data_IF_953456715643
#
_entry.id   IF_953456715643
#
_cell.length_a   1.000
_cell.length_b   1.000
_cell.length_c   1.000
_cell.angle_alpha   90.00
_cell.angle_beta   90.00
_cell.angle_gamma   90.00
#
_symmetry.space_group_name_H-M   'P 1'
#
loop_
_entity.id
_entity.type
_entity.pdbx_description
1 polymer ?
#
# COMPACT_ATOMS: atom_id res chain seq x y z
N UNK A 1 -29.50 -11.31 1.27
CA UNK A 1 -28.14 -10.95 1.76
C UNK A 1 -27.70 -10.02 2.56
N UNK A 2 -27.24 -10.76 3.85
CA UNK A 2 -26.84 -9.03 4.75
C UNK A 2 -25.73 -9.02 4.17
N UNK A 3 -25.14 -7.39 4.55
CA UNK A 3 -23.84 -6.97 4.54
C UNK A 3 -23.16 -7.01 5.86
N UNK A 4 -21.94 -6.92 5.77
CA UNK A 4 -21.03 -6.98 7.33
C UNK A 4 -19.71 -5.60 6.63
N UNK A 5 -19.03 -5.76 8.12
CA UNK A 5 -18.04 -4.56 8.25
C UNK A 5 -17.18 -6.02 8.43
N UNK A 6 -16.20 -6.12 7.21
CA UNK A 6 -15.06 -6.96 6.84
C UNK A 6 -14.10 -6.31 8.25
N UNK A 7 -13.39 -5.52 7.64
CA UNK A 7 -12.60 -4.79 8.73
C UNK A 7 -12.72 -3.26 8.95
N UNK A 8 -11.38 -2.56 10.03
CA UNK A 8 -11.89 -0.97 10.08
C UNK A 8 -10.65 -0.79 10.03
N UNK A 9 -10.18 0.72 10.78
CA UNK A 9 -9.40 1.50 10.75
C UNK A 9 -8.55 1.50 9.34
N UNK A 10 -8.54 1.30 8.07
CA UNK A 10 -8.05 1.55 6.82
C UNK A 10 -8.18 3.28 6.58
N UNK A 11 -7.95 4.25 6.20
CA UNK A 11 -8.05 5.66 5.96
C UNK A 11 -8.60 5.55 4.37
N UNK A 12 -7.82 5.25 3.05
CA UNK A 12 -7.91 5.56 1.89
C UNK A 12 -7.58 4.10 1.16
N UNK A 13 -8.25 2.73 1.64
CA UNK A 13 -7.62 1.87 0.72
C UNK A 13 -8.29 1.75 -0.70
N UNK A 14 -7.40 1.96 -1.56
CA UNK A 14 -7.28 2.14 -3.09
C UNK A 14 -7.70 0.75 -4.06
N UNK A 15 -6.76 -0.53 -3.97
CA UNK A 15 -6.00 -1.66 -4.20
C UNK A 15 -6.57 -2.71 -3.46
N UNK A 16 -7.35 -3.65 -3.75
CA UNK A 16 -7.36 -4.97 -3.17
C UNK A 16 -7.17 -6.25 -4.19
N UNK A 17 -6.59 -7.22 -3.37
CA UNK A 17 -6.53 -8.74 -4.51
C UNK A 17 -6.29 -9.66 -3.20
N UNK A 18 -6.56 -10.82 -3.65
CA UNK A 18 -6.79 -12.10 -3.07
C UNK A 18 -4.99 -13.05 -3.04
N UNK A 19 -4.62 -13.33 -2.30
CA UNK A 19 -3.26 -13.18 -2.21
C UNK A 19 -3.28 -14.87 -2.18
N UNK A 20 -1.76 -15.41 -2.13
CA UNK A 20 -1.68 -17.12 -2.69
C UNK A 20 -2.05 -18.18 -1.76
N UNK A 21 -2.42 -17.54 -0.59
CA UNK A 21 -3.05 -18.19 0.25
C UNK A 21 -3.74 -17.83 0.66
N UNK A 22 -4.95 -16.85 0.04
CA UNK A 22 -6.53 -16.78 0.31
C UNK A 22 -6.72 -15.29 0.89
N UNK A 23 -5.74 -15.33 1.63
CA UNK A 23 -5.46 -13.82 2.32
C UNK A 23 -6.51 -12.56 1.46
N UNK A 24 -6.45 -11.68 2.32
CA UNK A 24 -6.96 -9.96 1.31
C UNK A 24 -5.99 -9.34 1.83
N UNK A 25 -5.33 -8.50 0.20
CA UNK A 25 -3.87 -7.69 0.52
C UNK A 25 -4.98 -6.33 0.03
N UNK A 26 -4.86 -5.40 0.38
CA UNK A 26 -5.15 -4.12 0.57
C UNK A 26 -3.82 -2.99 0.70
N UNK A 27 -4.06 -1.76 -0.49
CA UNK A 27 -2.97 -0.58 -0.59
C UNK A 27 -3.86 0.37 -0.05
N UNK A 28 -3.55 0.82 1.27
CA UNK A 28 -4.05 2.16 1.83
C UNK A 28 -3.12 3.44 1.99
N UNK A 29 -3.91 4.51 1.33
CA UNK A 29 -2.97 5.70 1.83
C UNK A 29 -3.55 6.67 2.79
N UNK A 30 -2.41 7.37 3.44
CA UNK A 30 -2.42 8.17 4.61
C UNK A 30 -2.56 9.68 4.50
N UNK A 31 -2.58 9.97 5.44
CA UNK A 31 -2.72 11.67 5.61
C UNK A 31 -1.74 12.28 4.85
N UNK A 32 -1.99 13.44 4.84
CA UNK A 32 -1.05 14.92 4.80
C UNK A 32 -1.24 15.88 5.51
N UNK A 33 0.42 16.52 4.76
CA UNK A 33 0.38 17.74 6.04
C UNK A 33 1.41 17.34 7.41
N UNK A 34 1.89 16.31 7.22
CA UNK A 34 2.96 16.10 8.29
C UNK A 34 4.02 15.69 7.66
N UNK A 35 4.91 16.91 6.43
CA UNK A 35 5.71 16.54 5.53
C UNK A 35 6.28 15.10 4.76
N UNK A 36 7.67 15.39 4.43
CA UNK A 36 7.96 14.48 3.00
C UNK A 36 7.65 13.33 3.56
N UNK A 37 8.32 12.84 4.65
CA UNK A 37 8.31 11.57 5.07
C UNK A 37 7.50 10.93 5.91
N UNK A 38 6.84 11.10 6.56
CA UNK A 38 5.49 10.62 7.36
C UNK A 38 4.00 11.27 6.98
N UNK A 39 3.02 10.34 7.03
CA UNK A 39 3.18 8.45 7.04
C UNK A 39 3.44 8.25 5.77
N UNK A 40 4.03 6.73 6.14
CA UNK A 40 4.13 6.08 5.16
C UNK A 40 3.16 5.45 4.14
N UNK A 41 2.93 4.82 2.81
CA UNK A 41 1.39 4.52 2.74
C UNK A 41 1.77 2.48 3.04
N UNK A 42 0.61 1.93 3.08
CA UNK A 42 0.57 0.71 3.51
C UNK A 42 -0.06 -0.21 2.57
N UNK A 43 0.85 -1.28 2.41
CA UNK A 43 0.00 -2.72 2.43
C UNK A 43 -0.36 -3.78 3.68
N UNK A 44 -1.61 -3.55 3.48
CA UNK A 44 -1.90 -3.99 4.92
C UNK A 44 -2.38 -5.77 4.09
N UNK A 45 -2.54 -6.61 5.29
CA UNK A 45 -2.81 -7.69 5.16
C UNK A 45 -4.19 -8.36 6.09
N UNK A 46 -5.32 -8.67 5.37
CA UNK A 46 -6.52 -8.99 6.24
C UNK A 46 -6.90 -10.19 5.84
N UNK A 47 -6.60 -10.82 7.20
CA UNK A 47 -6.79 -12.50 7.62
C UNK A 47 -8.17 -13.23 7.83
N UNK A 48 -9.05 -12.42 8.69
CA UNK A 48 -10.00 -12.44 9.05
C UNK A 48 -11.40 -10.90 8.98
N UNK A 49 -12.53 -11.58 9.45
CA UNK A 49 -13.14 -10.23 10.27
C UNK A 49 -12.67 -9.66 11.17
N UNK A 50 -13.39 -8.47 11.19
CA UNK A 50 -13.42 -7.63 12.69
C UNK A 50 -12.05 -7.40 13.09
N UNK A 51 -10.83 -7.44 12.10
CA UNK A 51 -9.49 -6.59 12.36
C UNK A 51 -9.73 -4.95 11.95
N UNK A 52 -8.74 -4.27 13.42
CA UNK A 52 -8.51 -2.87 12.87
C UNK A 52 -7.22 -2.62 12.70
N UNK A 53 -7.30 -1.85 11.35
CA UNK A 53 -5.68 -1.11 11.26
C UNK A 53 -5.22 -0.01 11.48
N UNK A 54 -5.95 0.80 12.60
CA UNK A 54 -5.23 1.54 13.77
C UNK A 54 -5.92 3.09 12.94
N UNK A 55 -6.24 3.69 11.79
CA UNK A 55 -7.25 4.69 11.21
C UNK A 55 -8.27 5.06 12.37
N UNK A 56 -8.25 6.66 12.66
CA UNK A 56 -7.54 7.54 12.49
C UNK A 56 -6.47 7.40 13.72
N UNK A 57 -6.22 6.79 14.18
CA UNK A 57 -5.49 6.49 15.48
C UNK A 57 -3.72 6.50 15.06
N UNK A 58 -4.15 5.79 14.44
CA UNK A 58 -2.20 5.65 13.57
C UNK A 58 -2.55 5.56 12.09
N UNK A 59 -1.10 5.97 11.62
CA UNK A 59 -1.20 5.61 9.89
C UNK A 59 0.25 5.19 10.25
N UNK A 60 0.05 4.07 9.45
CA UNK A 60 1.77 2.84 9.48
C UNK A 60 1.36 3.03 11.22
N UNK A 61 2.86 2.85 11.44
CA UNK A 61 3.36 2.82 12.92
C UNK A 61 2.98 4.33 13.37
N UNK A 62 2.81 5.44 12.26
CA UNK A 62 3.12 6.29 13.43
C UNK A 62 1.67 6.77 13.79
N UNK A 63 1.94 7.35 15.04
CA UNK A 63 0.52 7.98 15.79
C UNK A 63 0.42 9.38 15.17
N UNK A 64 -0.89 9.38 14.83
CA UNK A 64 -1.06 10.54 14.08
C UNK A 64 -2.44 11.61 15.14
N UNK A 65 -2.76 10.67 15.99
CA UNK A 65 -4.24 11.29 17.29
C UNK A 65 -3.51 12.30 18.03
N UNK A 66 -3.59 13.30 17.87
CA UNK A 66 -3.03 14.47 18.48
C UNK A 66 -1.54 15.04 17.93
N UNK A 67 -1.37 14.59 16.93
CA UNK A 67 -0.29 15.45 15.67
C UNK A 67 -1.01 16.53 15.24
N UNK A 68 0.07 17.67 14.29
CA UNK A 68 -0.56 18.18 13.67
C UNK A 68 -1.16 18.41 12.83
N UNK A 69 -2.18 17.15 12.23
CA UNK A 69 -2.42 17.07 11.05
C UNK A 69 -3.85 16.12 11.83
N UNK A 70 -4.04 15.93 13.37
CA UNK A 70 -5.06 15.64 14.05
C UNK A 70 -5.18 16.01 15.61
N UNK A 71 -5.15 16.95 15.31
CA UNK A 71 -4.94 17.74 17.05
C UNK A 71 -6.16 17.39 17.83
N UNK A 72 -7.17 17.49 16.97
CA UNK A 72 -8.85 16.87 17.56
C UNK A 72 -9.15 15.72 18.27
N UNK A 73 -7.95 14.65 17.67
CA UNK A 73 -8.17 13.73 18.48
C UNK A 73 -6.85 13.21 19.18
N UNK A 74 -6.62 14.38 20.05
CA UNK A 74 -5.79 14.02 20.92
C UNK A 74 -5.67 13.78 22.28
N UNK A 75 -7.32 13.19 22.59
CA UNK A 75 -7.62 12.41 23.59
C UNK A 75 -8.66 10.91 23.47
N UNK A 76 -8.16 10.73 22.13
CA UNK A 76 -8.93 9.74 21.03
C UNK A 76 -8.12 8.39 21.83
N UNK A 77 -8.89 7.05 22.13
CA UNK A 77 -8.17 5.90 22.73
C UNK A 77 -7.60 5.75 21.61
N UNK A 78 -6.46 4.61 22.19
CA UNK A 78 -5.98 3.71 20.91
C UNK A 78 -6.58 2.43 20.67
N UNK A 79 -7.21 2.16 19.84
CA UNK A 79 -7.93 0.91 19.47
C UNK A 79 -7.27 -0.50 19.31
N UNK A 80 -7.88 -1.14 20.65
CA UNK A 80 -7.15 -2.24 21.08
C UNK A 80 -7.29 -3.35 20.11
N UNK A 81 -5.73 -3.84 19.89
CA UNK A 81 -5.12 -4.88 18.98
C UNK A 81 -5.59 -4.61 17.36
N UNK A 82 -4.81 -3.02 17.30
CA UNK A 82 -4.59 -2.61 16.30
C UNK A 82 -3.36 -3.62 14.80
N UNK A 83 -3.36 -3.37 13.93
CA UNK A 83 -3.00 -4.19 13.40
C UNK A 83 -2.53 -3.58 12.34
N UNK A 84 -0.61 -3.56 12.49
CA UNK A 84 -0.12 -2.57 11.60
C UNK A 84 0.63 -3.34 10.24
N UNK A 85 0.85 -2.27 8.89
CA UNK A 85 1.15 -2.80 7.72
C UNK A 85 1.79 -4.26 7.55
N UNK A 86 2.14 -5.06 6.91
CA UNK A 86 3.22 -6.15 6.54
C UNK A 86 4.02 -5.49 5.62
N UNK A 87 3.87 -3.93 4.67
CA UNK A 87 4.88 -3.43 4.33
C UNK A 87 4.78 -2.05 4.34
N UNK A 88 5.14 -0.99 4.95
CA UNK A 88 5.35 0.92 4.95
C UNK A 88 5.94 1.01 3.50
N UNK A 89 5.52 1.82 2.41
CA UNK A 89 6.24 2.41 1.57
C UNK A 89 6.82 3.62 1.46
N UNK A 90 7.31 4.64 1.15
CA UNK A 90 7.85 6.04 1.29
C UNK A 90 6.32 6.57 1.06
N UNK A 91 6.77 7.43 2.08
CA UNK A 91 5.62 8.51 2.02
C UNK A 91 5.22 9.24 0.95
N UNK A 92 3.42 9.34 0.24
CA UNK A 92 3.00 10.51 -0.33
C UNK A 92 2.97 9.80 -1.95
N UNK A 93 3.66 8.09 -2.11
CA UNK A 93 3.77 7.20 -3.12
C UNK A 93 2.55 6.72 -3.94
N UNK A 94 1.12 7.37 -3.11
CA UNK A 94 0.11 6.96 -3.82
C UNK A 94 -0.04 5.64 -4.02
N UNK A 95 -0.33 4.57 -3.12
CA UNK A 95 -0.74 3.45 -3.85
C UNK A 95 -1.61 3.02 -4.15
N UNK A 96 -1.91 2.83 -5.29
CA UNK A 96 -3.27 2.12 -5.63
C UNK A 96 -3.58 1.11 -5.99
N UNK A 97 -3.59 0.39 -7.32
CA UNK A 97 -4.11 -0.74 -7.78
C UNK A 97 -3.20 -1.96 -7.33
N UNK A 98 -3.09 -3.13 -6.92
CA UNK A 98 -2.60 -4.44 -6.47
C UNK A 98 -2.82 -5.63 -7.37
N UNK A 99 -1.68 -6.24 -7.98
CA UNK A 99 -2.28 -8.00 -8.26
C UNK A 99 -1.27 -8.84 -7.78
N UNK A 100 -1.69 -9.80 -7.17
CA UNK A 100 -1.06 -10.65 -7.00
C UNK A 100 -0.61 -11.19 -8.31
N UNK A 101 0.81 -11.45 -8.49
CA UNK A 101 1.14 -12.00 -9.82
C UNK A 101 1.12 -14.14 -9.73
N UNK A 102 0.02 -14.29 -10.79
CA UNK A 102 -0.04 -15.73 -11.15
C UNK A 102 0.28 -16.51 -12.11
N UNK A 103 1.21 -15.72 -12.86
CA UNK A 103 1.91 -15.99 -14.09
C UNK A 103 3.28 -16.82 -13.47
N UNK A 104 3.70 -17.19 -14.95
CA UNK A 104 5.36 -17.63 -15.00
C UNK A 104 6.15 -16.78 -15.83
N UNK A 105 5.71 -15.93 -16.55
CA UNK A 105 6.63 -15.21 -17.50
C UNK A 105 8.13 -14.65 -17.27
N UNK A 106 7.62 -14.25 -15.91
CA UNK A 106 8.51 -13.45 -14.85
C UNK A 106 9.76 -14.56 -14.08
N UNK A 107 11.04 -13.86 -14.25
CA UNK A 107 11.79 -15.30 -13.24
C UNK A 107 11.36 -15.34 -11.75
N UNK A 108 11.68 -16.77 -11.34
CA UNK A 108 10.83 -17.42 -10.00
C UNK A 108 11.00 -16.50 -9.20
N UNK A 109 11.96 -15.77 -8.68
CA UNK A 109 11.44 -14.57 -7.93
C UNK A 109 10.00 -13.96 -7.50
N UNK A 110 9.67 -13.45 -8.75
CA UNK A 110 8.28 -12.49 -8.71
C UNK A 110 7.35 -13.69 -8.90
N UNK A 111 7.39 -14.84 -8.73
CA UNK A 111 5.97 -16.11 -8.31
C UNK A 111 5.29 -15.95 -7.32
N UNK A 112 4.32 -16.03 -7.06
CA UNK A 112 3.10 -15.66 -6.05
C UNK A 112 3.50 -14.10 -5.22
N UNK A 113 3.88 -13.75 -5.98
CA UNK A 113 4.12 -12.26 -5.14
C UNK A 113 3.38 -10.99 -5.78
N UNK A 114 2.99 -10.23 -4.96
CA UNK A 114 1.78 -8.64 -5.35
C UNK A 114 3.17 -7.96 -6.29
N UNK A 115 2.57 -7.20 -7.16
CA UNK A 115 2.97 -6.52 -7.64
C UNK A 115 1.38 -4.96 -7.30
N UNK A 116 2.25 -3.62 -7.13
CA UNK A 116 1.40 -2.53 -6.14
C UNK A 116 2.20 -1.50 -7.28
N UNK A 117 1.32 -0.59 -7.92
CA UNK A 117 1.20 0.44 -8.46
C UNK A 117 1.26 1.70 -7.53
N UNK A 118 2.63 1.95 -7.94
CA UNK A 118 2.34 3.63 -7.04
C UNK A 118 2.97 4.84 -7.72
N UNK A 119 1.54 5.52 -7.70
CA UNK A 119 1.02 6.62 -8.28
C UNK A 119 1.57 7.59 -8.47
N UNK A 120 2.49 8.32 -7.46
CA UNK A 120 3.78 9.20 -7.54
C UNK A 120 2.88 10.21 -7.05
N UNK A 121 3.79 11.23 -5.88
CA UNK A 121 3.49 12.23 -5.26
C UNK A 121 2.87 13.36 -5.93
N UNK A 122 2.35 14.10 -5.20
CA UNK A 122 1.52 15.63 -5.72
C UNK A 122 2.66 16.64 -4.48
N UNK A 123 3.03 16.55 -3.31
CA UNK A 123 2.61 17.18 -2.42
C UNK A 123 4.34 16.75 -1.69
N UNK A 124 5.15 16.68 -2.16
CA UNK A 124 6.79 16.12 -1.96
C UNK A 124 7.34 17.15 -2.39
N UNK A 125 8.72 17.63 -2.01
CA UNK A 125 9.68 18.59 -2.30
C UNK A 125 10.23 17.97 -2.86
N UNK A 126 10.53 16.34 -2.93
CA UNK A 126 10.97 16.11 -4.14
C UNK A 126 10.06 14.70 -4.56
N UNK A 127 9.58 14.45 -5.78
CA UNK A 127 8.86 13.48 -6.24
C UNK A 127 9.12 12.41 -5.95
N UNK A 128 8.30 11.48 -5.91
CA UNK A 128 8.36 10.06 -5.16
C UNK A 128 7.17 9.38 -5.34
N UNK A 129 7.37 7.91 -5.80
CA UNK A 129 6.31 7.29 -6.52
C UNK A 129 6.53 7.23 -8.03
N UNK A 130 5.88 6.85 -8.92
CA UNK A 130 5.57 6.90 -10.55
C UNK A 130 6.22 5.76 -10.69
N UNK A 131 6.31 4.46 -10.49
CA UNK A 131 6.80 3.13 -10.57
C UNK A 131 6.10 2.15 -9.93
N UNK A 132 5.97 0.67 -10.66
CA UNK A 132 5.47 -0.05 -9.57
C UNK A 132 6.67 -1.24 -9.04
N UNK A 133 6.18 -1.41 -7.60
CA UNK A 133 6.81 -2.00 -6.70
C UNK A 133 6.56 -4.00 -7.00
N UNK A 134 7.09 -4.52 -6.53
CA UNK A 134 6.97 -6.13 -6.26
C UNK A 134 7.46 -6.09 -4.41
N UNK A 135 6.84 -7.29 -4.03
CA UNK A 135 6.31 -7.11 -2.80
C UNK A 135 6.25 -8.94 -2.84
N UNK A 136 7.46 -9.70 -2.27
CA UNK A 136 7.31 -10.87 -1.84
C UNK A 136 6.60 -11.72 -1.12
N UNK A 137 6.35 -12.51 -1.19
CA UNK A 137 5.04 -13.52 -0.68
C UNK A 137 6.15 -14.21 0.31
N UNK A 138 6.21 -14.83 1.46
CA UNK A 138 7.27 -15.67 1.96
C UNK A 138 6.32 -17.20 1.57
N UNK A 139 7.46 -18.27 2.53
CA UNK A 139 6.39 -19.56 2.36
C UNK A 139 5.56 -19.26 4.00
N UNK A 140 5.69 -18.47 5.05
CA UNK A 140 4.51 -18.57 6.21
C UNK A 140 3.27 -17.57 5.51
N UNK A 141 3.73 -16.86 4.26
CA UNK A 141 2.13 -16.40 4.07
C UNK A 141 2.39 -14.80 4.35
N UNK A 142 3.48 -14.18 5.06
CA UNK A 142 3.78 -12.48 5.39
C UNK A 142 4.61 -11.96 4.02
N UNK A 143 4.34 -10.96 4.18
CA UNK A 143 5.27 -10.00 2.68
C UNK A 143 6.87 -10.26 3.42
N UNK A 144 7.67 -9.79 2.22
CA UNK A 144 8.82 -9.42 2.12
C UNK A 144 9.54 -8.04 2.07
N UNK A 145 10.17 -7.88 2.19
CA UNK A 145 10.18 -6.42 1.85
C UNK A 145 10.45 -6.16 0.51
N UNK A 146 9.49 -4.72 0.11
CA UNK A 146 8.92 -4.10 -1.07
C UNK A 146 10.54 -3.94 -2.08
N UNK A 147 10.10 -4.23 -3.21
CA UNK A 147 11.51 -3.98 -3.96
C UNK A 147 10.92 -2.87 -5.54
N UNK A 148 11.75 -1.97 -6.44
CA UNK A 148 10.95 -1.21 -6.99
C UNK A 148 11.28 -2.64 -8.26
N UNK A 149 10.34 -3.02 -8.99
CA UNK A 149 10.01 -3.80 -10.04
C UNK A 149 10.49 -3.12 -11.85
N UNK A 150 9.24 -1.84 -11.55
CA UNK A 150 9.60 -1.00 -13.34
C UNK A 150 9.63 0.43 -12.63
N UNK A 151 10.34 1.34 -13.16
CA UNK A 151 10.31 2.64 -13.09
C UNK A 151 10.51 3.10 -14.54
N UNK A 152 10.91 4.53 -13.94
CA UNK A 152 10.84 5.52 -15.32
C UNK A 152 9.42 6.53 -15.98
N UNK A 153 9.33 6.27 -14.83
CA UNK A 153 7.58 6.89 -15.40
C UNK A 153 7.65 8.34 -14.47
N UNK A 154 8.70 9.13 -13.63
CA UNK A 154 9.46 10.59 -13.80
C UNK A 154 10.11 10.83 -14.61
N UNK A 155 10.22 11.85 -14.90
CA UNK A 155 11.40 12.44 -15.74
C UNK A 155 12.01 13.24 -14.32
N UNK A 156 13.53 12.93 -13.99
CA UNK A 156 14.19 12.67 -12.62
C UNK A 156 15.01 14.08 -12.94
N UNK A 157 15.02 14.74 -14.15
CA UNK A 157 15.82 15.78 -14.27
C UNK A 157 15.22 17.11 -13.92
N UNK A 158 14.18 16.94 -14.60
CA UNK A 158 12.98 17.65 -14.48
C UNK A 158 11.29 17.80 -13.41
N UNK A 159 11.33 16.63 -13.22
CA UNK A 159 10.50 16.73 -12.25
C UNK A 159 9.18 16.00 -13.11
N UNK A 160 8.42 16.29 -13.66
CA UNK A 160 7.80 15.86 -14.84
C UNK A 160 7.27 14.37 -14.53
N UNK A 161 6.21 13.62 -14.67
CA UNK A 161 5.36 12.83 -14.66
C UNK A 161 5.61 12.56 -15.86
N UNK A 162 5.90 11.74 -16.56
CA UNK A 162 5.91 10.98 -18.08
C UNK A 162 4.51 10.16 -17.62
N UNK A 163 4.42 9.77 -16.37
CA UNK A 163 2.86 8.58 -16.83
C UNK A 163 2.61 8.30 -15.18
N UNK A 164 1.79 8.23 -14.58
CA UNK A 164 1.03 7.55 -13.45
C UNK A 164 0.65 6.65 -13.37
N UNK A 165 0.98 5.14 -12.81
CA UNK A 165 0.82 4.16 -12.74
C UNK A 165 -0.11 3.92 -12.20
N UNK A 166 -1.97 3.34 -12.16
CA UNK A 166 -2.63 3.07 -11.23
C UNK A 166 -3.08 1.90 -10.86
N UNK A 167 -2.97 0.82 -11.84
CA UNK A 167 -3.19 -0.66 -11.42
C UNK A 167 -2.41 -1.13 -12.06
N UNK A 168 -2.52 -2.71 -11.91
CA UNK A 168 -1.70 -3.55 -12.29
C UNK A 168 -2.30 -5.27 -12.69
N UNK A 169 -2.29 -5.48 -13.80
CA UNK A 169 -3.59 -6.80 -14.17
C UNK A 169 -2.31 -8.03 -15.13
N UNK A 170 -2.59 -8.96 -14.30
CA UNK A 170 -2.32 -10.44 -15.06
C UNK A 170 -2.37 -10.62 -16.39
N UNK A 171 -2.04 -10.63 -17.61
CA UNK A 171 -2.58 -11.03 -18.55
C UNK A 171 -2.17 -12.89 -19.16
N UNK A 172 -3.46 -13.10 -19.39
CA UNK A 172 -3.31 -14.84 -20.05
C UNK A 172 -1.81 -15.55 -20.92
N UNK A 173 -0.71 -14.92 -21.13
CA UNK A 173 0.62 -15.53 -21.31
C UNK A 173 1.21 -14.78 -20.21
N UNK A 174 1.20 -14.65 -18.89
CA UNK A 174 2.13 -14.07 -17.88
C UNK A 174 2.77 -12.64 -17.58
N UNK A 175 2.39 -12.36 -18.57
CA UNK A 175 3.07 -10.73 -18.62
C UNK A 175 1.75 -9.87 -17.57
N UNK A 176 2.72 -8.79 -17.50
CA UNK A 176 1.67 -7.66 -16.81
C UNK A 176 1.13 -6.31 -17.46
N UNK A 177 -0.10 -6.06 -17.72
CA UNK A 177 -0.54 -4.74 -17.97
C UNK A 177 -0.48 -3.57 -16.95
#
# INVERSE_FOLDING_TARGET
>A
TGRMVYSKGMRNPAGITIGPKGDIWATDNQVDGLGDDIPPGELNKLTKAGEHFGFPYYNGKFKVAGSPAAPDLKDMKEPAGAIFPQVEFPAHQAQLGISHYTGTAFPKKYHGGLFVASHGSWNRTVPSGYLINFVPIKADGNAGPSEVFADGFLDKATGRALARPVDVANLPDGSIL
#
